data_IF_656162830528
#
_entry.id   IF_656162830528
#
_cell.length_a   1.000
_cell.length_b   1.000
_cell.length_c   1.000
_cell.angle_alpha   90.00
_cell.angle_beta   90.00
_cell.angle_gamma   90.00
#
_symmetry.space_group_name_H-M   'P 1'
#
loop_
_entity.id
_entity.type
_entity.pdbx_description
1 polymer ?
#
# COMPACT_ATOMS: atom_id res chain seq x y z
N UNK A 1 -1.86 6.43 -17.50
CA UNK A 1 -1.75 7.51 -17.31
C UNK A 1 -1.06 7.90 -15.94
N UNK A 2 -1.44 8.06 -15.00
CA UNK A 2 -0.86 8.34 -13.53
C UNK A 2 0.41 7.80 -12.74
N UNK A 3 0.62 6.35 -13.49
CA UNK A 3 1.84 6.41 -13.43
C UNK A 3 3.57 6.39 -13.91
N UNK A 4 2.71 6.98 -14.83
CA UNK A 4 3.68 8.15 -15.46
C UNK A 4 4.26 8.87 -14.72
N UNK A 5 3.46 9.73 -14.03
CA UNK A 5 3.68 11.16 -13.14
C UNK A 5 3.99 10.78 -12.09
N UNK A 6 4.43 9.44 -11.91
CA UNK A 6 4.59 9.37 -10.02
C UNK A 6 3.74 9.70 -9.18
N UNK A 7 2.32 9.86 -9.75
CA UNK A 7 0.69 10.74 -8.68
C UNK A 7 0.45 8.96 -7.90
N UNK A 8 0.51 9.12 -7.04
CA UNK A 8 -0.18 7.76 -5.79
C UNK A 8 -0.44 8.41 -5.20
N UNK A 9 -2.06 7.37 -4.93
CA UNK A 9 -3.09 8.18 -3.89
C UNK A 9 -3.00 6.68 -2.79
N UNK A 10 -3.22 7.62 -1.74
CA UNK A 10 -3.29 6.34 -0.61
C UNK A 10 -4.27 5.92 -0.35
N UNK A 11 -4.32 4.28 -0.35
CA UNK A 11 -5.79 3.51 0.18
C UNK A 11 -5.45 3.85 2.07
N UNK A 12 -5.10 4.95 2.23
CA UNK A 12 -4.94 4.43 3.71
C UNK A 12 -3.72 3.53 4.25
N UNK A 13 -3.53 4.13 5.99
CA UNK A 13 -2.74 3.23 6.43
C UNK A 13 -3.44 2.49 7.63
N UNK A 14 -2.60 0.97 7.52
CA UNK A 14 -3.13 0.04 7.95
C UNK A 14 -2.54 -0.06 9.27
N UNK A 15 -3.24 0.05 10.54
CA UNK A 15 -2.89 0.63 12.30
C UNK A 15 -3.36 -1.24 12.34
N UNK A 16 -3.69 -2.29 11.60
CA UNK A 16 -3.17 -3.69 12.31
C UNK A 16 -2.17 -4.04 12.49
N UNK A 17 -1.94 -5.00 13.67
CA UNK A 17 -0.66 -5.39 14.26
C UNK A 17 -0.75 -7.01 13.77
N UNK A 18 -1.29 -7.89 13.93
CA UNK A 18 -1.68 -9.67 13.31
C UNK A 18 -1.85 -8.84 11.72
N UNK A 19 -1.13 -10.25 11.11
CA UNK A 19 -0.55 -10.55 9.73
C UNK A 19 -1.86 -10.69 9.56
N UNK A 20 -2.81 -11.40 9.50
CA UNK A 20 -4.24 -12.16 9.08
C UNK A 20 -5.28 -10.81 9.03
N UNK A 21 -4.98 -9.66 9.66
CA UNK A 21 -5.70 -8.36 9.74
C UNK A 21 -5.13 -7.44 8.40
N UNK A 22 -3.78 -7.25 8.71
CA UNK A 22 -2.82 -6.75 7.86
C UNK A 22 -3.08 -7.11 6.19
N UNK A 23 -3.11 -8.54 5.98
CA UNK A 23 -3.73 -9.12 4.93
C UNK A 23 -4.67 -9.47 3.97
N UNK A 24 -5.95 -8.78 5.08
CA UNK A 24 -7.20 -8.43 4.69
C UNK A 24 -7.40 -7.34 4.30
N UNK A 25 -6.64 -6.36 5.20
CA UNK A 25 -6.67 -4.96 4.38
C UNK A 25 -6.08 -4.58 3.26
N UNK A 26 -5.09 -5.43 3.11
CA UNK A 26 -4.06 -5.33 1.69
C UNK A 26 -5.00 -6.04 0.18
N UNK A 27 -5.79 -6.85 0.82
CA UNK A 27 -6.58 -7.88 -0.04
C UNK A 27 -7.77 -6.83 -0.48
N UNK A 28 -8.45 -6.38 0.56
CA UNK A 28 -9.48 -5.07 0.16
C UNK A 28 -8.90 -3.79 -0.56
N UNK A 29 -7.72 -3.73 -0.12
CA UNK A 29 -7.43 -2.16 -1.04
C UNK A 29 -7.18 -2.64 -2.65
N UNK A 30 -6.29 -4.15 -2.56
CA UNK A 30 -6.17 -4.03 -4.03
C UNK A 30 -7.51 -4.42 -4.86
N UNK A 31 -8.03 -5.46 -4.40
CA UNK A 31 -9.77 -5.55 -4.84
C UNK A 31 -10.33 -4.08 -5.23
N UNK A 32 -10.70 -3.19 -4.43
CA UNK A 32 -11.06 -2.11 -4.46
C UNK A 32 -10.49 -1.38 -5.92
N UNK A 33 -9.05 -1.42 -6.00
CA UNK A 33 -8.79 -0.58 -8.14
C UNK A 33 -8.43 -2.04 -8.72
N UNK A 34 -9.22 -1.98 -9.07
CA UNK A 34 -8.98 -3.20 -10.25
C UNK A 34 -8.64 -2.54 -11.42
N UNK A 35 -7.53 -3.22 -12.30
CA UNK A 35 -6.43 -2.27 -13.38
C UNK A 35 -5.50 -1.02 -12.74
N UNK A 36 -5.66 -0.33 -11.81
CA UNK A 36 -4.72 0.26 -11.22
C UNK A 36 -3.75 -0.39 -10.34
N UNK A 37 -2.53 0.61 -10.53
CA UNK A 37 -1.36 -0.13 -10.05
C UNK A 37 -1.58 0.17 -8.54
N UNK A 38 -1.14 -0.46 -8.10
CA UNK A 38 -0.77 -1.07 -6.58
C UNK A 38 0.45 -1.47 -5.78
N UNK A 39 0.78 -0.47 -4.78
CA UNK A 39 2.38 -0.48 -4.16
C UNK A 39 1.88 -0.44 -2.57
N UNK A 40 2.73 -1.60 -1.96
CA UNK A 40 2.90 -1.71 -0.62
C UNK A 40 3.87 -0.72 -0.26
N UNK A 41 3.77 0.51 0.72
CA UNK A 41 4.70 0.69 1.56
C UNK A 41 5.40 0.21 2.63
N UNK A 42 5.99 -0.64 3.04
CA UNK A 42 6.58 -0.11 4.44
C UNK A 42 7.13 1.09 4.90
N UNK A 43 6.51 1.50 6.26
CA UNK A 43 7.49 3.10 6.59
C UNK A 43 7.67 2.57 8.28
N UNK A 44 9.10 2.97 8.43
CA UNK A 44 9.39 3.49 9.91
C UNK A 44 8.78 4.41 10.29
N UNK A 45 7.76 4.45 11.54
CA UNK A 45 7.24 5.42 12.33
C UNK A 45 7.98 6.33 13.01
N UNK A 46 9.51 6.06 13.47
CA UNK A 46 10.36 6.42 14.19
C UNK A 46 10.81 7.91 13.18
N UNK A 47 11.43 7.14 12.38
CA UNK A 47 12.57 7.19 11.23
C UNK A 47 11.44 8.27 10.42
N UNK A 48 9.94 8.05 9.96
CA UNK A 48 8.90 8.70 9.50
C UNK A 48 9.39 8.69 7.80
N UNK A 49 10.40 7.14 7.71
CA UNK A 49 10.98 7.33 5.75
C UNK A 49 10.28 5.63 5.95
N UNK A 50 10.52 5.50 4.46
CA UNK A 50 9.86 4.14 3.42
C UNK A 50 10.97 3.86 3.84
N UNK A 51 10.96 2.19 4.12
CA UNK A 51 11.75 1.10 4.04
C UNK A 51 11.78 -0.28 3.31
N UNK A 52 10.44 -0.50 2.92
CA UNK A 52 10.21 -1.39 1.64
C UNK A 52 9.26 -0.76 0.36
N UNK A 53 9.33 -0.88 -0.62
CA UNK A 53 8.28 -1.08 -1.77
C UNK A 53 8.24 -1.93 -2.73
N UNK A 54 6.69 -2.39 -2.68
CA UNK A 54 6.61 -3.69 -3.26
C UNK A 54 5.39 -3.36 -4.23
N UNK A 55 5.75 -3.35 -5.86
CA UNK A 55 4.29 -3.37 -6.46
C UNK A 55 3.94 -4.64 -6.62
N UNK A 56 2.65 -4.83 -6.48
CA UNK A 56 1.14 -5.89 -6.17
C UNK A 56 0.43 -6.23 -7.83
N UNK A 57 0.09 -5.13 -7.98
CA UNK A 57 -0.40 -5.18 -9.55
C UNK A 57 0.07 -3.64 -10.24
#
# INVERSE_FOLDING_TARGET
RRFRTSSWHSCGAIEAITEANVLAALTNCVAEHPGEYVRLVGVDPKAKRRVTEVMLQ
#
